data_IF_635871500157
#
_entry.id   IF_635871500157
#
_cell.length_a   1.000
_cell.length_b   1.000
_cell.length_c   1.000
_cell.angle_alpha   90.00
_cell.angle_beta   90.00
_cell.angle_gamma   90.00
#
_symmetry.space_group_name_H-M   'P 1'
#
loop_
_entity.id
_entity.type
_entity.pdbx_description
1 polymer ?
#
# COMPACT_ATOMS: atom_id res chain seq x y z
N UNK A 1 -30.33 -15.83 -31.39
CA UNK A 1 -28.84 -16.49 -30.96
C UNK A 1 -28.52 -15.85 -29.74
N UNK A 2 -28.86 -16.92 -28.46
CA UNK A 2 -28.81 -16.49 -27.29
C UNK A 2 -26.81 -16.09 -26.99
N UNK A 3 -26.70 -15.16 -26.85
CA UNK A 3 -25.17 -14.46 -26.29
C UNK A 3 -24.85 -15.48 -25.32
N UNK A 4 -24.00 -15.62 -25.10
CA UNK A 4 -23.10 -16.25 -23.66
C UNK A 4 -23.49 -15.64 -22.29
N UNK A 5 -23.77 -16.17 -21.31
CA UNK A 5 -24.54 -16.14 -20.19
C UNK A 5 -22.92 -15.40 -19.60
N UNK A 6 -22.90 -14.78 -19.21
CA UNK A 6 -21.51 -14.30 -18.30
C UNK A 6 -21.56 -14.66 -17.09
N UNK A 7 -21.09 -15.65 -16.44
CA UNK A 7 -20.93 -16.41 -15.10
C UNK A 7 -20.25 -14.89 -14.20
N UNK A 8 -21.46 -14.33 -13.73
CA UNK A 8 -20.67 -13.47 -12.29
C UNK A 8 -20.39 -14.64 -11.60
N UNK A 9 -18.92 -14.18 -10.74
CA UNK A 9 -18.25 -15.32 -10.07
C UNK A 9 -19.14 -15.48 -8.35
N UNK A 10 -19.04 -16.66 -8.14
CA UNK A 10 -20.20 -17.21 -6.94
C UNK A 10 -19.48 -16.34 -5.53
N UNK A 11 -20.45 -15.44 -5.14
CA UNK A 11 -19.71 -15.43 -3.49
C UNK A 11 -19.46 -16.15 -3.12
N UNK A 12 -18.08 -16.19 -2.77
CA UNK A 12 -17.05 -17.01 -1.94
C UNK A 12 -17.61 -17.36 -0.80
N UNK A 13 -18.92 -18.33 -0.63
CA UNK A 13 -18.47 -19.22 0.79
C UNK A 13 -16.87 -19.45 1.13
N UNK A 14 -16.47 -18.48 1.57
CA UNK A 14 -15.23 -18.64 2.00
C UNK A 14 -15.18 -19.40 3.77
N UNK A 15 -15.63 -20.53 3.59
CA UNK A 15 -15.75 -21.58 4.70
C UNK A 15 -14.50 -21.17 5.08
N UNK A 16 -13.91 -20.57 6.11
CA UNK A 16 -12.66 -20.57 6.99
C UNK A 16 -12.40 -21.84 7.27
N UNK A 17 -11.19 -22.27 6.70
CA UNK A 17 -10.39 -23.70 7.54
C UNK A 17 -10.73 -23.08 9.21
N UNK A 18 -10.78 -24.49 10.10
CA UNK A 18 -10.54 -23.90 11.54
C UNK A 18 -9.44 -23.17 12.26
N UNK A 19 -9.57 -21.94 12.82
CA UNK A 19 -8.41 -20.48 12.56
C UNK A 19 -7.79 -21.77 13.81
N UNK A 20 -6.65 -22.02 13.34
CA UNK A 20 -5.46 -23.02 14.38
C UNK A 20 -4.54 -21.42 14.69
N UNK A 21 -4.11 -21.34 16.50
CA UNK A 21 -2.92 -20.74 16.54
C UNK A 21 -1.38 -20.54 16.18
N UNK A 22 -1.66 -21.64 15.67
CA UNK A 22 -0.49 -21.86 14.74
C UNK A 22 -0.31 -22.27 13.33
N UNK A 23 0.87 -21.52 12.74
CA UNK A 23 1.34 -21.88 11.35
C UNK A 23 1.00 -23.31 10.94
N UNK A 24 0.02 -22.94 9.87
CA UNK A 24 -0.17 -23.79 8.55
C UNK A 24 0.97 -24.02 7.42
N UNK A 25 1.36 -25.34 7.45
CA UNK A 25 2.35 -25.13 6.22
C UNK A 25 1.37 -25.25 5.01
N UNK A 26 2.44 -24.29 4.28
CA UNK A 26 2.41 -23.89 3.31
C UNK A 26 2.47 -24.71 1.89
N UNK A 27 1.51 -24.93 0.80
CA UNK A 27 1.33 -25.45 -0.47
C UNK A 27 2.46 -24.99 -1.18
N UNK A 28 2.34 -23.49 -1.37
CA UNK A 28 3.53 -23.10 -1.95
C UNK A 28 4.94 -22.66 -1.31
N UNK A 29 5.42 -22.38 -1.29
CA UNK A 29 6.47 -21.52 -0.23
C UNK A 29 6.77 -19.77 -0.23
N UNK A 30 7.29 -19.41 0.93
CA UNK A 30 7.87 -18.01 1.10
C UNK A 30 8.98 -18.06 1.18
N UNK A 31 9.53 -17.11 0.07
CA UNK A 31 11.59 -16.94 0.41
C UNK A 31 11.53 -15.52 1.25
N UNK A 32 12.82 -15.15 1.51
CA UNK A 32 13.42 -14.17 1.90
C UNK A 32 14.52 -13.71 1.82
N UNK A 33 14.69 -12.89 0.82
CA UNK A 33 16.05 -12.34 0.36
C UNK A 33 16.26 -10.89 0.89
N UNK A 34 17.69 -10.53 0.37
CA UNK A 34 18.25 -9.17 0.50
C UNK A 34 18.38 -8.11 -0.85
N UNK A 35 18.06 -7.54 -0.62
CA UNK A 35 18.82 -6.42 -2.02
C UNK A 35 18.99 -5.44 -1.48
N UNK A 36 20.75 -5.04 -2.05
CA UNK A 36 21.39 -3.69 -1.83
C UNK A 36 20.44 -3.00 -2.95
N UNK A 37 20.19 -1.85 -2.29
CA UNK A 37 19.69 -0.52 -3.01
C UNK A 37 20.68 0.00 -3.40
N UNK A 38 21.12 0.70 -4.54
CA UNK A 38 21.97 1.57 -4.89
C UNK A 38 21.17 3.29 -5.08
N UNK A 39 19.92 2.98 -5.03
CA UNK A 39 18.88 4.39 -5.09
C UNK A 39 18.84 4.69 -3.96
N UNK A 40 18.71 4.05 -2.75
CA UNK A 40 18.64 4.35 -1.35
C UNK A 40 20.09 4.99 -0.70
N UNK A 41 21.00 5.08 -1.44
CA UNK A 41 22.21 5.59 -0.77
C UNK A 41 22.63 6.86 -0.25
N UNK A 42 22.90 6.97 0.72
CA UNK A 42 22.77 8.53 0.81
C UNK A 42 21.63 8.94 1.22
N UNK A 43 20.26 7.98 1.60
CA UNK A 43 18.89 8.80 1.75
C UNK A 43 19.23 9.92 3.06
N UNK A 44 18.39 10.03 3.23
CA UNK A 44 18.75 11.80 4.39
C UNK A 44 17.88 11.01 5.66
N UNK A 45 17.76 9.71 5.95
CA UNK A 45 17.43 9.20 7.13
C UNK A 45 18.23 8.78 7.51
N UNK A 46 19.58 7.95 6.72
CA UNK A 46 20.62 7.01 7.06
C UNK A 46 19.75 5.58 7.37
N UNK A 47 18.54 5.74 6.97
CA UNK A 47 17.99 3.99 6.51
C UNK A 47 18.97 3.08 5.89
N UNK A 48 19.20 1.96 6.06
CA UNK A 48 19.93 1.13 5.66
C UNK A 48 19.82 0.86 4.14
N UNK A 49 20.57 0.46 3.52
CA UNK A 49 20.24 0.28 1.74
C UNK A 49 20.08 -1.50 1.81
N UNK A 50 20.31 -2.25 2.38
CA UNK A 50 20.22 -3.23 2.49
C UNK A 50 18.65 -3.49 2.45
N UNK A 51 17.67 -4.03 1.84
CA UNK A 51 16.28 -4.48 2.28
C UNK A 51 16.12 -5.53 1.86
N UNK A 52 15.21 -6.32 2.66
CA UNK A 52 14.46 -7.41 2.86
C UNK A 52 13.28 -7.35 2.32
N UNK A 53 13.12 -8.49 0.78
CA UNK A 53 12.19 -8.85 0.14
C UNK A 53 11.72 -10.02 0.68
N UNK A 54 10.45 -10.34 0.33
CA UNK A 54 10.11 -11.82 0.69
C UNK A 54 8.78 -12.14 -0.40
N UNK A 55 9.29 -12.86 -1.12
CA UNK A 55 8.75 -13.76 -2.54
C UNK A 55 7.78 -14.92 -2.03
N UNK A 56 6.64 -14.69 -2.12
CA UNK A 56 5.62 -16.17 -2.36
C UNK A 56 5.60 -16.86 -3.41
N UNK A 57 5.64 -17.87 -3.55
CA UNK A 57 6.11 -19.09 -5.16
C UNK A 57 4.19 -19.87 -4.43
N UNK A 58 3.78 -19.79 -5.81
CA UNK A 58 2.66 -20.80 -5.37
C UNK A 58 3.02 -22.51 -5.79
N UNK A 59 1.64 -22.72 -5.44
CA UNK A 59 1.58 -24.27 -5.49
C UNK A 59 2.10 -24.79 -7.02
N UNK A 60 2.87 -25.80 -6.94
CA UNK A 60 2.74 -26.48 -8.15
C UNK A 60 4.31 -25.19 -9.17
N UNK A 61 4.53 -24.35 -8.47
CA UNK A 61 6.07 -23.77 -9.44
C UNK A 61 6.78 -24.75 -9.74
N UNK A 62 7.34 -25.38 -8.60
CA UNK A 62 8.60 -26.35 -8.78
C UNK A 62 8.75 -27.25 -9.66
N UNK A 63 7.36 -28.03 -9.57
CA UNK A 63 6.92 -29.21 -10.38
C UNK A 63 6.77 -28.57 -11.89
N UNK A 64 6.49 -27.10 -12.57
CA UNK A 64 6.17 -26.60 -13.87
C UNK A 64 7.59 -25.84 -13.70
N UNK A 65 8.83 -26.03 -14.55
CA UNK A 65 10.11 -25.05 -14.21
C UNK A 65 9.47 -24.28 -15.65
N UNK A 66 9.20 -24.03 -16.79
CA UNK A 66 8.91 -23.58 -17.60
C UNK A 66 7.68 -22.68 -17.73
N UNK A 67 6.99 -22.80 -16.57
CA UNK A 67 5.18 -21.78 -16.18
C UNK A 67 6.03 -20.67 -15.73
N UNK A 68 5.61 -19.80 -16.52
CA UNK A 68 5.60 -18.05 -15.82
C UNK A 68 4.16 -17.49 -15.38
N UNK A 69 4.39 -17.25 -14.00
CA UNK A 69 3.26 -16.48 -13.80
C UNK A 69 2.84 -15.13 -13.38
N UNK A 70 1.36 -14.32 -13.50
CA UNK A 70 1.30 -12.94 -12.90
C UNK A 70 2.34 -12.96 -11.50
N UNK A 71 2.33 -11.57 -11.39
CA UNK A 71 3.04 -11.19 -10.42
C UNK A 71 1.88 -9.94 -9.39
N UNK A 72 2.20 -9.91 -7.73
CA UNK A 72 1.35 -9.19 -7.19
C UNK A 72 2.14 -8.17 -6.17
N UNK A 73 2.71 -6.85 -6.26
CA UNK A 73 3.38 -6.76 -5.12
C UNK A 73 2.52 -5.88 -4.28
N UNK A 74 3.30 -5.97 -2.96
CA UNK A 74 1.98 -6.00 -1.72
C UNK A 74 2.98 -5.11 -0.96
N UNK A 75 1.75 -3.94 -0.64
CA UNK A 75 2.83 -2.66 -0.04
C UNK A 75 2.23 -2.44 1.47
N UNK A 76 2.81 -1.96 2.44
CA UNK A 76 2.53 -2.27 3.99
C UNK A 76 1.54 -0.66 3.70
N UNK A 77 0.79 -0.64 4.61
CA UNK A 77 -0.01 0.95 5.43
C UNK A 77 1.64 1.37 6.36
N UNK A 78 1.41 2.65 6.48
CA UNK A 78 1.82 3.60 7.53
C UNK A 78 2.70 2.81 9.04
N UNK A 79 3.92 2.78 9.09
CA UNK A 79 4.52 1.86 10.14
C UNK A 79 4.58 0.64 9.76
N UNK A 80 3.81 0.15 8.94
CA UNK A 80 4.10 -1.13 8.70
C UNK A 80 5.73 -2.08 8.26
N UNK A 81 6.01 -3.38 8.61
CA UNK A 81 7.03 -3.22 7.98
C UNK A 81 6.79 -4.69 7.42
N UNK A 82 7.83 -5.58 6.92
CA UNK A 82 8.19 -6.70 6.14
C UNK A 82 7.39 -8.09 7.26
N UNK A 83 7.60 -7.87 8.53
CA UNK A 83 6.97 -8.90 9.43
C UNK A 83 6.03 -8.78 9.56
N UNK A 84 4.68 -7.91 9.33
CA UNK A 84 3.42 -7.64 9.24
C UNK A 84 2.73 -8.82 8.81
N UNK A 85 3.42 -8.77 7.79
CA UNK A 85 3.21 -10.37 7.06
C UNK A 85 3.00 -11.84 6.98
N UNK A 86 3.74 -11.77 8.25
CA UNK A 86 4.12 -13.60 8.53
C UNK A 86 3.74 -13.03 9.95
N UNK A 87 3.32 -11.79 10.72
CA UNK A 87 2.83 -11.43 12.31
C UNK A 87 1.05 -12.19 12.85
N UNK A 88 0.82 -13.28 13.60
CA UNK A 88 -0.22 -14.47 13.07
C UNK A 88 -0.85 -13.42 14.75
N UNK A 89 -2.36 -13.46 14.17
CA UNK A 89 -3.32 -12.72 15.37
C UNK A 89 -3.92 -13.82 15.65
N UNK A 90 -4.64 -14.06 17.12
CA UNK A 90 -5.75 -14.60 17.23
C UNK A 90 -6.73 -15.07 16.42
N UNK A 91 -7.09 -15.99 15.72
CA UNK A 91 -8.67 -15.97 14.78
C UNK A 91 -8.39 -15.25 13.87
N UNK A 92 -7.21 -15.39 12.94
CA UNK A 92 -6.57 -15.14 12.12
C UNK A 92 -5.59 -15.91 11.33
N UNK A 93 -5.67 -16.05 9.77
CA UNK A 93 -4.36 -16.71 9.35
C UNK A 93 -3.68 -15.49 8.69
N UNK A 94 -2.24 -15.85 8.26
CA UNK A 94 -1.44 -14.54 7.82
C UNK A 94 -2.21 -14.14 6.35
N UNK A 95 -1.50 -13.56 5.61
CA UNK A 95 -1.82 -13.04 4.09
C UNK A 95 -2.10 -13.65 3.38
N UNK A 96 -0.48 -14.84 3.41
CA UNK A 96 0.54 -15.47 2.72
C UNK A 96 -0.46 -17.01 2.86
N UNK A 97 -0.52 -17.20 4.43
CA UNK A 97 -1.41 -18.68 4.17
C UNK A 97 -3.15 -18.26 3.83
N UNK A 98 -3.57 -17.17 3.56
CA UNK A 98 -4.85 -16.81 2.85
C UNK A 98 -4.58 -16.64 1.26
N UNK A 99 -3.70 -16.90 1.00
CA UNK A 99 -3.54 -16.96 -0.50
C UNK A 99 -2.93 -18.11 -0.84
N UNK A 100 -2.02 -18.85 0.20
CA UNK A 100 -1.78 -20.40 -0.05
C UNK A 100 -2.89 -21.14 -0.83
N UNK A 101 -3.88 -21.53 0.75
CA UNK A 101 -5.20 -22.01 0.80
C UNK A 101 -6.09 -21.38 -0.19
N UNK A 102 -6.02 -20.52 -0.70
CA UNK A 102 -7.29 -19.90 -2.19
C UNK A 102 -6.51 -20.43 -3.38
N UNK A 103 -5.28 -20.35 -3.66
CA UNK A 103 -4.26 -21.00 -4.63
C UNK A 103 -4.17 -22.69 -5.09
N UNK A 104 -4.34 -23.20 -3.21
CA UNK A 104 -4.47 -24.64 -3.23
C UNK A 104 -5.81 -25.26 -3.56
N UNK A 105 -6.99 -24.49 -3.45
CA UNK A 105 -8.08 -25.01 -3.57
C UNK A 105 -8.74 -24.44 -5.19
N UNK A 106 -7.96 -23.82 -5.96
CA UNK A 106 -8.14 -23.93 -7.14
C UNK A 106 -8.80 -22.60 -7.11
N UNK A 107 -9.17 -21.50 -6.09
CA UNK A 107 -10.20 -20.76 -5.74
C UNK A 107 -9.52 -19.07 -6.95
N UNK A 108 -8.76 -19.36 -7.16
CA UNK A 108 -7.58 -18.15 -8.05
C UNK A 108 -6.86 -19.01 -8.96
N UNK A 109 -6.42 -18.71 -10.39
CA UNK A 109 -5.27 -18.72 -10.86
C UNK A 109 -3.92 -18.25 -9.95
N UNK A 110 -2.98 -19.52 -9.86
CA UNK A 110 -1.76 -19.09 -9.16
C UNK A 110 -1.05 -17.81 -10.05
N UNK A 111 -0.40 -17.00 -8.47
CA UNK A 111 0.33 -15.72 -8.97
C UNK A 111 1.10 -15.72 -7.76
N UNK A 112 2.73 -15.49 -8.31
CA UNK A 112 3.71 -14.66 -7.16
C UNK A 112 3.16 -13.63 -6.81
N UNK A 113 3.66 -13.58 -5.47
CA UNK A 113 3.24 -12.40 -4.58
C UNK A 113 4.50 -11.53 -3.56
N UNK A 114 4.68 -10.24 -3.88
CA UNK A 114 6.22 -9.94 -3.53
C UNK A 114 5.79 -8.47 -2.65
N UNK A 115 6.36 -9.23 -1.45
CA UNK A 115 5.76 -8.62 -0.05
C UNK A 115 7.08 -7.09 -0.19
N UNK A 116 6.90 -6.38 -0.35
CA UNK A 116 8.05 -4.92 -0.48
C UNK A 116 8.28 -4.23 1.06
N UNK A 117 9.35 -4.19 1.25
CA UNK A 117 9.90 -3.46 2.62
C UNK A 117 10.58 -2.18 2.04
N UNK A 118 9.58 -0.75 2.79
CA UNK A 118 9.28 0.58 2.60
C UNK A 118 9.58 1.53 3.37
N UNK A 119 9.30 0.72 4.78
CA UNK A 119 9.76 1.60 5.94
C UNK A 119 10.93 2.50 6.34
N UNK A 120 10.67 3.33 6.99
CA UNK A 120 11.85 4.42 7.05
C UNK A 120 11.51 4.47 8.50
N UNK A 121 13.06 5.50 9.30
CA UNK A 121 12.99 5.85 10.69
C UNK A 121 11.82 6.80 11.21
N UNK A 122 11.27 7.38 9.82
CA UNK A 122 9.91 8.26 10.33
C UNK A 122 8.18 7.11 9.95
N UNK A 123 8.75 5.97 9.91
CA UNK A 123 7.57 5.16 9.86
C UNK A 123 6.82 4.86 8.87
N UNK A 124 7.36 5.49 7.97
CA UNK A 124 7.13 5.30 5.79
C UNK A 124 7.40 6.18 5.24
N UNK A 125 7.38 5.39 4.03
CA UNK A 125 7.88 6.70 2.76
C UNK A 125 7.17 6.81 1.85
N UNK A 126 5.93 6.73 2.21
CA UNK A 126 5.09 7.10 0.89
C UNK A 126 4.58 6.51 -0.48
N UNK A 127 6.10 5.39 -0.96
CA UNK A 127 6.39 5.39 -2.07
C UNK A 127 6.69 5.98 -3.32
N UNK A 128 6.83 6.64 -2.32
CA UNK A 128 7.35 8.62 -3.47
C UNK A 128 9.02 8.67 -3.31
N UNK A 129 9.33 9.17 -4.24
CA UNK A 129 10.43 9.35 -4.42
C UNK A 129 10.96 11.31 -3.71
N UNK A 130 11.01 11.37 -2.52
CA UNK A 130 11.61 12.74 -1.72
C UNK A 130 12.49 12.50 -1.39
N UNK A 131 13.11 14.20 -1.32
CA UNK A 131 14.45 14.64 -0.45
C UNK A 131 14.32 14.44 1.25
N UNK A 132 13.64 14.17 1.91
CA UNK A 132 12.90 14.24 3.41
C UNK A 132 13.32 12.28 3.86
N UNK A 133 12.89 11.61 2.61
CA UNK A 133 12.52 9.83 2.90
C UNK A 133 13.85 8.83 2.15
N UNK A 134 13.76 9.70 1.03
CA UNK A 134 14.74 8.98 -0.04
C UNK A 134 14.08 8.57 -1.51
N UNK A 135 14.51 7.80 -1.92
CA UNK A 135 13.96 7.32 -3.51
C UNK A 135 13.26 6.18 -3.95
N UNK A 136 12.16 5.86 -2.76
CA UNK A 136 11.56 5.05 -2.42
C UNK A 136 10.83 4.20 -3.87
N UNK A 137 9.98 5.33 -4.30
CA UNK A 137 9.45 4.52 -5.83
C UNK A 137 10.26 4.01 -6.95
N UNK A 138 11.57 4.98 -7.19
CA UNK A 138 13.02 4.52 -7.82
C UNK A 138 13.30 3.11 -7.06
N UNK A 139 13.37 2.98 -6.10
CA UNK A 139 13.74 1.59 -5.38
C UNK A 139 13.13 0.81 -5.72
N UNK A 140 11.76 0.67 -5.86
CA UNK A 140 10.48 -0.48 -5.72
C UNK A 140 10.26 -0.49 -7.19
N UNK A 141 10.62 0.09 -7.83
CA UNK A 141 10.08 0.18 -9.60
C UNK A 141 11.67 0.08 -10.68
N UNK A 142 12.50 0.68 -10.22
CA UNK A 142 13.79 -0.01 -10.50
C UNK A 142 14.67 -0.67 -10.47
N UNK A 143 14.71 -1.19 -8.92
CA UNK A 143 15.56 -2.39 -8.73
C UNK A 143 14.78 -3.48 -8.08
N UNK A 144 13.91 -3.08 -7.54
CA UNK A 144 12.97 -4.53 -6.33
C UNK A 144 12.01 -5.39 -7.83
N UNK A 145 11.43 -4.41 -8.62
CA UNK A 145 10.91 -5.19 -9.51
C UNK A 145 11.79 -5.97 -10.58
N UNK A 146 12.74 -5.39 -11.52
CA UNK A 146 13.92 -5.90 -11.86
C UNK A 146 14.66 -7.08 -11.37
N UNK A 147 14.84 -6.65 -10.10
CA UNK A 147 15.38 -7.87 -8.91
C UNK A 147 14.65 -9.34 -9.15
N UNK A 148 13.14 -9.27 -9.08
CA UNK A 148 12.34 -10.33 -9.07
C UNK A 148 11.98 -11.14 -10.40
N UNK A 149 12.03 -10.17 -11.33
CA UNK A 149 12.05 -10.77 -13.14
C UNK A 149 12.98 -11.38 -13.71
N UNK A 150 14.42 -11.08 -12.58
CA UNK A 150 15.58 -11.67 -12.74
C UNK A 150 15.89 -13.29 -11.69
N UNK A 151 14.65 -13.07 -11.00
CA UNK A 151 15.01 -14.43 -10.12
C UNK A 151 14.04 -15.21 -10.10
N UNK A 152 12.48 -14.65 -10.64
CA UNK A 152 11.48 -15.38 -10.48
C UNK A 152 10.76 -15.66 -11.78
N UNK A 153 10.09 -16.99 -11.81
CA UNK A 153 9.43 -17.02 -13.59
C UNK A 153 8.37 -16.21 -13.37
N UNK A 154 8.37 -14.50 -13.62
CA UNK A 154 7.34 -13.91 -13.35
C UNK A 154 6.70 -13.71 -15.54
N UNK A 155 5.60 -12.61 -15.34
CA UNK A 155 5.89 -12.40 -17.13
C UNK A 155 6.29 -11.30 -16.81
N UNK A 156 7.65 -10.79 -17.80
CA UNK A 156 7.90 -9.12 -17.54
C UNK A 156 6.98 -8.25 -18.47
N UNK A 157 6.09 -8.13 -18.15
CA UNK A 157 5.26 -7.70 -18.75
C UNK A 157 4.34 -6.27 -17.63
N UNK A 158 3.93 -5.08 -18.33
CA UNK A 158 2.77 -4.52 -17.61
C UNK A 158 1.48 -5.54 -17.28
N UNK A 159 1.02 -5.49 -18.07
CA UNK A 159 -0.37 -6.73 -18.38
C UNK A 159 -0.54 -7.97 -17.20
N UNK A 160 0.73 -8.22 -16.98
CA UNK A 160 0.86 -9.63 -15.81
C UNK A 160 1.48 -9.05 -14.82
N UNK A 161 1.32 -7.61 -14.47
CA UNK A 161 2.20 -7.39 -12.93
C UNK A 161 1.06 -6.25 -12.41
N UNK A 162 0.80 -6.73 -10.97
CA UNK A 162 -0.28 -5.58 -10.26
C UNK A 162 0.71 -5.23 -8.78
N UNK A 163 -0.11 -4.39 -8.60
CA UNK A 163 0.03 -3.37 -6.93
C UNK A 163 -0.56 -3.63 -6.11
N UNK A 164 -0.63 -3.55 -4.98
CA UNK A 164 -1.71 -3.93 -3.94
C UNK A 164 -1.28 -3.40 -2.69
N UNK A 165 -1.85 -2.63 -1.78
CA UNK A 165 -2.00 -2.30 -0.61
C UNK A 165 -3.05 -1.59 0.25
N UNK A 166 -2.94 -1.26 1.43
CA UNK A 166 -3.84 -0.42 2.20
C UNK A 166 -3.27 0.58 2.69
N UNK A 167 -4.21 1.54 3.27
CA UNK A 167 -3.57 3.18 3.84
C UNK A 167 -2.60 3.67 2.93
N UNK A 168 -1.68 3.67 3.50
CA UNK A 168 -0.41 4.24 2.46
C UNK A 168 0.08 3.43 1.47
N UNK A 169 -0.07 2.25 1.77
CA UNK A 169 0.13 1.22 0.83
C UNK A 169 -0.86 1.16 -0.22
N UNK A 170 -1.92 1.36 0.13
CA UNK A 170 -3.27 1.31 -1.17
C UNK A 170 -2.84 3.00 -1.62
N UNK A 171 -2.54 4.23 -1.54
CA UNK A 171 -2.01 4.98 -2.27
C UNK A 171 -1.01 4.74 -2.83
N UNK A 172 0.24 4.12 -2.21
CA UNK A 172 1.30 3.55 -3.42
C UNK A 172 1.29 2.61 -4.28
N UNK A 173 -0.04 1.80 -4.02
CA UNK A 173 -0.60 1.28 -5.62
C UNK A 173 -1.60 2.09 -6.41
N UNK A 174 -2.14 3.42 -6.16
CA UNK A 174 -2.75 3.86 -7.02
C UNK A 174 -1.21 5.14 -8.21
N UNK A 175 -1.09 5.34 -6.58
CA UNK A 175 -0.02 5.92 -7.09
C UNK A 175 1.33 4.93 -8.59
N UNK A 176 1.45 4.36 -8.18
CA UNK A 176 2.37 3.30 -9.40
C UNK A 176 1.83 3.00 -10.48
N UNK A 177 0.02 2.88 -10.41
CA UNK A 177 -0.51 2.41 -11.25
C UNK A 177 -0.92 3.58 -12.58
N UNK A 178 -0.52 4.74 -12.22
CA UNK A 178 -0.60 6.21 -12.49
C UNK A 178 0.72 6.80 -12.95
N UNK A 179 1.78 6.35 -12.43
CA UNK A 179 2.71 6.81 -12.71
C UNK A 179 3.91 5.91 -13.62
N UNK A 180 3.71 5.05 -13.15
CA UNK A 180 4.77 3.63 -13.75
C UNK A 180 3.66 2.48 -14.59
N UNK A 181 2.83 3.28 -15.37
CA UNK A 181 1.79 1.85 -16.22
C UNK A 181 2.69 1.07 -17.25
N UNK A 182 4.16 1.32 -17.61
CA UNK A 182 5.02 0.60 -18.24
C UNK A 182 5.08 -0.77 -17.28
N UNK A 183 4.92 -0.52 -15.88
CA UNK A 183 5.26 -2.08 -15.19
C UNK A 183 3.73 -2.21 -14.47
N UNK A 184 3.43 -1.57 -13.88
CA UNK A 184 1.80 -2.02 -13.63
C UNK A 184 0.51 -2.28 -14.38
N UNK A 185 0.18 -2.82 -15.10
CA UNK A 185 -1.37 -3.23 -15.21
C UNK A 185 -2.80 -3.62 -14.35
N UNK A 186 -2.38 -3.60 -13.39
CA UNK A 186 -3.22 -3.05 -12.19
C UNK A 186 -3.12 -2.99 -11.20
N UNK A 187 -3.93 -2.63 -10.36
CA UNK A 187 -4.12 -2.18 -8.99
C UNK A 187 -5.29 -2.04 -7.91
N UNK A 188 -4.90 -2.57 -6.95
CA UNK A 188 -5.64 -2.65 -5.69
C UNK A 188 -5.66 -1.51 -4.44
N UNK A 189 -6.07 -1.13 -4.51
CA UNK A 189 -6.33 -0.36 -2.84
C UNK A 189 -7.29 -0.40 -1.88
N UNK A 190 -6.97 -0.74 -1.27
CA UNK A 190 -7.72 -1.15 0.46
C UNK A 190 -7.56 0.03 1.32
N UNK A 191 -8.81 0.97 1.47
CA UNK A 191 -8.79 2.38 2.44
C UNK A 191 -7.84 2.73 2.01
N UNK A 192 -7.24 3.17 0.47
CA UNK A 192 -5.83 3.74 0.71
C UNK A 192 -5.94 5.55 0.47
N UNK A 193 -4.92 6.09 0.84
CA UNK A 193 -4.75 7.66 1.27
C UNK A 193 -5.13 8.06 0.29
N UNK A 194 -6.11 9.27 -0.06
CA UNK A 194 -6.47 9.95 -0.62
C UNK A 194 -8.00 10.97 -0.54
N UNK A 195 -8.54 11.76 -1.05
CA UNK A 195 -9.08 13.00 -0.78
C UNK A 195 -8.67 13.82 0.30
N UNK A 196 -7.35 14.51 0.29
CA UNK A 196 -6.61 14.33 1.20
C UNK A 196 -7.37 15.64 2.36
N UNK A 197 -8.28 16.13 2.04
CA UNK A 197 -8.88 17.04 2.78
C UNK A 197 -9.64 16.90 3.95
N UNK A 198 -10.08 15.00 3.54
CA UNK A 198 -10.77 14.62 4.66
C UNK A 198 -9.98 13.81 5.30
N UNK A 199 -8.46 12.71 5.11
CA UNK A 199 -8.15 12.30 5.83
C UNK A 199 -6.93 12.59 6.41
N UNK A 200 -6.33 13.58 5.93
CA UNK A 200 -5.31 14.75 6.68
C UNK A 200 -5.64 15.69 7.66
N UNK A 201 -6.35 16.90 6.95
CA UNK A 201 -6.69 18.53 7.53
C UNK A 201 -6.82 17.89 9.37
N UNK A 202 -7.78 16.70 9.63
CA UNK A 202 -7.88 16.20 10.95
C UNK A 202 -6.59 15.93 11.91
N UNK A 203 -5.79 15.19 10.35
CA UNK A 203 -5.03 15.19 11.52
C UNK A 203 -3.68 15.78 11.98
N UNK A 204 -3.68 17.53 10.96
CA UNK A 204 -2.75 18.40 11.47
C UNK A 204 -3.28 19.55 12.53
N UNK A 205 -4.90 18.83 12.69
CA UNK A 205 -5.27 19.78 14.15
C UNK A 205 -5.05 18.85 14.98
N UNK A 206 -5.12 17.49 14.88
CA UNK A 206 -4.62 16.89 16.37
C UNK A 206 -3.08 16.81 16.63
N UNK A 207 -2.09 16.63 15.57
CA UNK A 207 -1.01 17.02 16.06
C UNK A 207 -0.35 18.48 16.02
N UNK A 208 -1.16 19.79 15.85
CA UNK A 208 -0.70 20.81 16.11
C UNK A 208 -1.29 21.23 18.07
N UNK A 209 -2.39 20.69 18.14
CA UNK A 209 -2.99 20.12 18.97
C UNK A 209 -2.13 19.70 20.68
N UNK A 210 -1.19 17.93 20.04
CA UNK A 210 -0.49 17.81 20.48
C UNK A 210 0.71 17.98 20.98
N UNK A 211 1.26 18.66 20.10
CA UNK A 211 2.93 19.52 20.17
C UNK A 211 2.97 20.68 20.84
N UNK A 212 1.73 21.20 20.76
CA UNK A 212 1.86 22.65 22.01
C UNK A 212 1.55 21.92 23.05
N UNK A 213 0.56 21.20 23.51
CA UNK A 213 0.11 21.02 24.83
C UNK A 213 1.43 19.72 25.37
N UNK A 214 2.14 19.21 24.73
CA UNK A 214 3.32 18.21 25.38
C UNK A 214 5.10 18.40 24.74
N UNK A 215 5.26 19.30 24.10
CA UNK A 215 6.40 19.44 23.27
C UNK A 215 6.69 20.74 22.87
N UNK A 216 5.98 21.73 23.68
CA UNK A 216 6.10 23.37 24.00
C UNK A 216 6.52 23.59 21.91
N UNK A 217 5.46 23.26 21.32
CA UNK A 217 4.80 23.48 20.14
C UNK A 217 6.13 22.93 18.91
N UNK A 218 6.83 22.21 19.42
CA UNK A 218 8.12 21.75 18.53
C UNK A 218 7.96 19.94 17.97
N UNK A 219 8.43 19.75 17.15
CA UNK A 219 8.39 18.17 16.43
C UNK A 219 10.02 17.73 16.74
N UNK A 220 10.89 18.36 17.18
CA UNK A 220 11.86 18.56 17.74
C UNK A 220 11.92 17.89 18.14
N UNK A 221 11.51 18.58 19.84
CA UNK A 221 11.28 18.07 21.05
C UNK A 221 10.52 16.80 20.74
N UNK A 222 10.03 16.70 20.54
CA UNK A 222 8.97 15.11 20.16
C UNK A 222 9.61 13.75 19.69
N UNK A 223 10.30 14.03 18.77
CA UNK A 223 12.03 12.86 18.28
C UNK A 223 12.64 13.02 19.35
N UNK A 224 12.95 14.10 20.05
CA UNK A 224 14.34 13.74 21.53
C UNK A 224 13.68 12.53 22.27
N UNK A 225 12.33 13.38 22.70
CA UNK A 225 11.69 12.10 23.54
C UNK A 225 10.73 10.74 23.18
N UNK A 226 10.87 10.84 21.70
CA UNK A 226 10.09 9.33 21.35
C UNK A 226 11.26 8.29 20.87
N UNK A 227 12.90 8.86 20.13
CA UNK A 227 13.80 8.36 20.27
C UNK A 227 14.49 7.35 22.03
N UNK A 228 14.13 8.80 22.66
CA UNK A 228 14.28 8.12 24.54
C UNK A 228 14.13 7.23 24.80
N UNK A 229 12.08 7.46 24.52
CA UNK A 229 11.68 6.18 24.83
C UNK A 229 11.48 4.67 23.95
N UNK A 230 11.86 5.05 22.46
CA UNK A 230 12.29 3.48 21.96
C UNK A 230 13.73 3.03 22.44
N UNK A 231 14.63 4.01 22.50
CA UNK A 231 15.26 2.63 23.11
C UNK A 231 15.07 2.10 24.53
N UNK A 232 14.37 2.23 25.16
CA UNK A 232 13.93 1.98 26.36
C UNK A 232 12.62 0.65 25.96
N UNK A 233 12.47 0.33 24.54
CA UNK A 233 11.34 -0.31 24.22
C UNK A 233 9.86 0.02 24.56
N UNK A 234 9.73 1.15 24.51
CA UNK A 234 8.55 2.20 24.71
C UNK A 234 7.99 3.47 23.98
N UNK A 235 8.37 3.05 22.20
CA UNK A 235 8.01 3.66 21.48
C UNK A 235 6.97 3.33 21.09
N UNK A 236 5.64 4.22 20.96
CA UNK A 236 3.97 4.03 20.38
C UNK A 236 3.54 3.80 21.75
N UNK A 237 4.11 3.75 22.79
CA UNK A 237 3.67 3.99 24.04
C UNK A 237 2.44 5.05 24.27
N UNK A 238 2.76 6.35 23.52
CA UNK A 238 1.39 7.45 24.12
C UNK A 238 0.15 7.46 22.82
N UNK A 239 -0.69 7.85 23.40
CA UNK A 239 -1.78 7.71 21.92
C UNK A 239 -1.47 8.67 20.83
N UNK A 240 -1.11 9.99 21.29
CA UNK A 240 -0.27 10.92 20.40
C UNK A 240 0.65 10.41 19.35
N UNK A 241 1.55 9.14 19.51
CA UNK A 241 3.23 8.85 19.04
C UNK A 241 2.55 8.20 17.45
N UNK A 242 1.15 7.73 17.10
CA UNK A 242 1.09 7.53 16.17
C UNK A 242 0.87 8.26 14.94
N UNK A 243 -0.25 9.37 15.36
CA UNK A 243 -0.35 10.44 14.75
C UNK A 243 0.63 11.62 14.33
N UNK A 244 1.19 12.06 15.36
CA UNK A 244 2.66 12.75 15.05
C UNK A 244 3.43 12.03 14.04
N UNK A 245 4.09 10.91 14.71
CA UNK A 245 4.95 9.73 13.60
C UNK A 245 4.33 10.27 12.07
N UNK A 246 2.88 9.78 12.14
CA UNK A 246 2.44 9.99 10.56
C UNK A 246 2.31 11.18 9.78
N UNK A 247 2.08 12.31 10.28
CA UNK A 247 2.01 13.54 10.07
C UNK A 247 3.51 14.11 9.49
N UNK A 248 4.44 13.89 10.17
CA UNK A 248 5.52 14.04 9.93
C UNK A 248 6.70 13.79 8.85
N UNK A 249 6.06 12.42 9.03
CA UNK A 249 6.71 11.54 8.01
C UNK A 249 5.84 11.38 7.25
N UNK A 250 4.69 11.88 6.82
CA UNK A 250 4.18 12.35 5.28
C UNK A 250 4.31 13.40 4.78
N UNK A 251 4.66 14.68 5.66
CA UNK A 251 5.59 15.79 5.52
C UNK A 251 6.72 15.58 4.81
N UNK A 252 7.69 14.66 5.34
CA UNK A 252 8.86 14.27 5.41
C UNK A 252 8.87 14.07 3.85
N UNK A 253 7.79 13.02 3.23
CA UNK A 253 7.66 12.80 1.92
C UNK A 253 6.67 13.29 0.93
N UNK A 254 5.93 14.67 1.29
CA UNK A 254 5.42 15.43 0.08
C UNK A 254 5.85 16.77 0.22
N UNK A 255 6.66 17.12 1.16
CA UNK A 255 6.97 18.58 1.46
C UNK A 255 8.28 19.02 1.57
N UNK A 256 9.12 17.28 1.77
CA UNK A 256 10.61 18.19 2.27
C UNK A 256 11.34 19.15 1.03
N UNK A 257 12.25 20.26 1.70
CA UNK A 257 12.83 20.66 0.77
C UNK A 257 14.00 19.97 0.01
N UNK A 258 15.16 20.36 -0.77
CA UNK A 258 15.75 19.87 -1.15
C UNK A 258 16.87 19.27 -0.14
N UNK A 259 17.30 20.20 0.97
CA UNK A 259 17.96 19.85 2.09
C UNK A 259 17.59 18.93 2.91
N UNK A 260 16.49 18.45 2.64
CA UNK A 260 16.01 17.31 3.71
C UNK A 260 15.11 18.49 4.99
N UNK A 261 14.95 19.56 4.87
CA UNK A 261 14.16 19.91 5.69
C UNK A 261 12.39 19.98 5.35
N UNK A 262 12.34 19.59 6.83
CA UNK A 262 10.51 19.34 6.50
C UNK A 262 10.07 19.90 6.82
N UNK A 263 8.81 20.23 5.61
CA UNK A 263 7.98 21.45 5.95
C UNK A 263 6.67 21.29 6.24
N UNK A 264 6.00 21.23 7.02
CA UNK A 264 4.82 20.99 7.52
C UNK A 264 3.71 22.29 6.96
N UNK A 265 2.55 21.26 6.53
CA UNK A 265 1.31 21.82 5.92
C UNK A 265 0.37 22.64 6.87
N UNK A 266 0.76 22.88 7.76
CA UNK A 266 0.08 23.28 9.04
C UNK A 266 0.92 24.42 9.47
N UNK A 267 0.45 25.47 10.71
CA UNK A 267 0.94 26.31 11.77
C UNK A 267 0.68 25.23 12.98
N UNK A 268 1.95 25.31 13.56
CA UNK A 268 1.32 24.71 14.78
C UNK A 268 0.86 25.37 15.54
N UNK A 269 1.00 26.65 16.07
CA UNK A 269 0.73 27.66 16.77
C UNK A 269 -1.22 27.69 17.12
N UNK A 270 -1.22 27.72 15.51
CA UNK A 270 -2.40 28.36 15.03
C UNK A 270 -3.84 27.47 14.76
N UNK A 271 -2.89 26.40 14.26
CA UNK A 271 -3.17 25.16 13.08
C UNK A 271 -3.58 25.05 11.60
N UNK A 272 -3.89 26.62 11.27
CA UNK A 272 -4.01 26.97 10.54
C UNK A 272 -3.23 26.82 8.81
N UNK A 273 -3.77 25.95 7.87
CA UNK A 273 -3.31 25.42 6.89
C UNK A 273 -2.18 26.69 5.98
N UNK A 274 -0.66 26.15 5.53
CA UNK A 274 -0.17 27.12 4.75
C UNK A 274 0.09 26.24 3.45
N UNK A 275 -0.76 27.54 2.92
CA UNK A 275 -1.42 27.15 0.95
C UNK A 275 -0.62 26.82 0.09
N UNK A 276 0.74 27.20 0.31
CA UNK A 276 1.85 27.10 -0.60
C UNK A 276 2.69 25.50 -0.18
N UNK A 277 2.79 25.45 0.84
CA UNK A 277 2.82 23.93 1.21
C UNK A 277 1.58 22.89 1.51
N UNK A 278 0.45 23.22 1.33
CA UNK A 278 -0.84 22.53 1.32
C UNK A 278 -1.06 22.07 -0.52
N UNK A 279 -1.08 22.94 -1.73
CA UNK A 279 -0.53 22.64 -2.45
C UNK A 279 0.60 21.65 -3.55
N UNK A 280 1.44 21.69 -2.55
CA UNK A 280 2.43 20.25 -2.79
C UNK A 280 1.83 19.24 -2.25
N UNK A 281 1.17 18.97 -1.04
CA UNK A 281 0.57 18.22 -1.05
C UNK A 281 -0.60 17.40 -1.82
N UNK A 282 -1.56 18.27 -2.28
CA UNK A 282 -2.50 18.03 -3.27
C UNK A 282 -2.03 17.55 -4.64
N UNK A 283 -0.59 17.61 -5.16
CA UNK A 283 -0.43 17.35 -6.31
C UNK A 283 -0.06 15.63 -6.27
N UNK A 284 -0.20 15.14 -5.11
CA UNK A 284 -0.04 13.89 -4.40
C UNK A 284 -1.34 13.50 -4.45
N UNK A 285 -2.49 14.07 -4.27
CA UNK A 285 -3.82 12.94 -3.80
C UNK A 285 -4.32 12.69 -5.25
N UNK A 286 -4.43 11.24 -5.29
CA UNK A 286 -4.85 10.52 -6.11
C UNK A 286 -5.77 10.80 -6.86
N UNK A 287 -6.93 11.45 -6.12
CA UNK A 287 -8.55 12.06 -6.78
C UNK A 287 -8.17 13.06 -7.46
N UNK A 288 -7.31 13.96 -7.25
CA UNK A 288 -6.69 15.25 -7.86
C UNK A 288 -5.76 14.69 -9.16
N UNK A 289 -5.45 13.48 -9.46
CA UNK A 289 -3.86 12.97 -10.64
C UNK A 289 -5.10 12.20 -11.37
N UNK A 290 -5.97 11.93 -10.97
CA UNK A 290 -6.78 10.72 -11.87
C UNK A 290 -7.04 11.19 -13.48
N UNK A 291 -7.29 12.70 -13.80
CA UNK A 291 -7.70 13.74 -15.04
C UNK A 291 -6.10 13.63 -15.40
N UNK A 292 -4.99 13.78 -14.98
CA UNK A 292 -3.55 13.88 -15.78
C UNK A 292 -3.28 12.33 -15.81
N UNK A 293 -3.69 11.89 -15.28
CA UNK A 293 -2.82 9.89 -15.61
C UNK A 293 -3.99 9.37 -16.30
N UNK A 294 -5.29 9.84 -17.09
CA UNK A 294 -6.71 9.05 -17.64
C UNK A 294 -5.42 8.06 -18.22
N UNK A 295 -4.74 8.19 -19.26
CA UNK A 295 -3.95 7.14 -20.18
C UNK A 295 -3.39 5.75 -19.66
N UNK A 296 -3.09 6.02 -18.58
CA UNK A 296 -2.32 5.20 -17.72
C UNK A 296 -3.61 4.61 -17.05
N UNK A 297 -4.42 4.92 -16.70
CA UNK A 297 -5.66 4.53 -15.94
C UNK A 297 -6.67 3.35 -17.27
N UNK A 298 -6.85 4.29 -18.09
CA UNK A 298 -7.77 3.55 -18.80
C UNK A 298 -6.68 2.48 -19.52
N UNK A 299 -5.43 2.17 -19.53
CA UNK A 299 -4.75 0.53 -19.94
C UNK A 299 -4.66 -0.19 -18.80
N UNK A 300 -5.11 0.17 -17.64
CA UNK A 300 -5.02 -0.92 -16.77
C UNK A 300 -5.92 -1.97 -17.08
N UNK A 301 -5.89 -3.41 -16.70
CA UNK A 301 -6.88 -4.56 -16.64
C UNK A 301 -7.54 -4.56 -15.31
N UNK A 302 -7.20 -4.31 -14.32
CA UNK A 302 -8.00 -4.21 -13.13
C UNK A 302 -7.56 -3.10 -12.23
N UNK A 303 -8.75 -2.87 -11.41
CA UNK A 303 -8.71 -1.45 -10.31
C UNK A 303 -9.29 -2.07 -9.31
N UNK A 304 -8.86 -2.65 -8.11
CA UNK A 304 -9.91 -2.99 -6.67
C UNK A 304 -9.84 -1.70 -5.94
N UNK A 305 -10.60 -1.30 -5.98
CA UNK A 305 -10.75 -0.39 -4.71
C UNK A 305 -12.28 -0.90 -3.44
N UNK A 306 -11.80 -1.12 -2.24
CA UNK A 306 -12.66 -0.86 -1.44
C UNK A 306 -12.25 -0.22 0.07
N UNK A 307 -12.75 0.20 0.93
CA UNK A 307 -13.11 0.58 2.34
C UNK A 307 -14.28 0.05 3.50
N UNK A 308 -13.90 0.33 4.32
CA UNK A 308 -15.14 0.18 5.56
C UNK A 308 -15.53 1.60 5.76
N UNK A 309 -17.14 1.61 5.65
CA UNK A 309 -18.06 2.47 5.64
C UNK A 309 -17.92 3.44 6.97
N UNK A 310 -17.24 2.91 7.93
CA UNK A 310 -16.71 3.50 9.11
C UNK A 310 -15.35 3.98 8.98
N UNK A 311 -14.75 4.02 8.42
CA UNK A 311 -13.50 4.50 7.90
C UNK A 311 -12.85 5.52 8.75
N UNK A 312 -11.44 5.63 9.92
CA UNK A 312 -11.07 6.23 10.86
C UNK A 312 -10.44 7.27 10.37
N UNK A 313 -10.71 7.31 9.40
CA UNK A 313 -10.00 8.69 8.18
C UNK A 313 -10.13 8.35 6.78
N UNK A 314 -11.94 8.90 7.27
CA UNK A 314 -12.61 8.70 6.56
C UNK A 314 -12.53 8.12 4.68
N UNK A 315 -11.60 7.39 4.81
CA UNK A 315 -11.02 6.72 3.31
C UNK A 315 -12.05 6.11 2.58
N UNK A 316 -13.40 5.84 3.10
CA UNK A 316 -14.23 5.54 1.99
C UNK A 316 -15.12 6.42 1.45
N UNK A 317 -14.90 8.01 2.29
CA UNK A 317 -15.07 8.58 0.95
C UNK A 317 -13.77 8.77 0.25
N UNK A 318 -12.73 9.05 0.37
CA UNK A 318 -11.52 8.61 -0.32
C UNK A 318 -12.14 7.76 -1.77
N UNK A 319 -12.40 6.77 -1.16
CA UNK A 319 -12.42 5.77 -2.13
C UNK A 319 -13.64 6.03 -3.25
N UNK A 320 -14.69 6.44 -2.82
CA UNK A 320 -15.85 7.01 -3.52
C UNK A 320 -15.48 8.10 -4.43
N UNK A 321 -14.93 8.82 -3.73
CA UNK A 321 -14.30 9.83 -4.73
C UNK A 321 -13.18 9.97 -5.93
N UNK A 322 -12.65 8.60 -5.53
CA UNK A 322 -11.10 8.37 -6.71
C UNK A 322 -12.52 7.57 -7.64
N UNK A 323 -13.41 6.47 -7.41
CA UNK A 323 -14.34 5.95 -8.07
C UNK A 323 -14.80 6.53 -9.16
N UNK A 324 -15.41 8.33 -8.91
CA UNK A 324 -16.18 9.03 -9.21
C UNK A 324 -15.23 9.57 -10.44
N UNK A 325 -13.88 9.74 -10.27
CA UNK A 325 -12.51 10.46 -10.99
C UNK A 325 -12.50 9.50 -12.32
N UNK A 326 -12.57 8.21 -11.94
CA UNK A 326 -11.86 6.71 -12.46
C UNK A 326 -13.67 7.01 -13.86
N UNK A 327 -14.88 7.27 -13.41
CA UNK A 327 -15.86 7.79 -14.44
C UNK A 327 -15.62 8.00 -15.14
N UNK A 328 -15.29 9.49 -14.62
CA UNK A 328 -15.22 10.84 -15.48
C UNK A 328 -14.19 10.72 -16.77
N UNK A 329 -13.42 9.95 -16.60
CA UNK A 329 -12.30 9.39 -17.58
C UNK A 329 -12.88 8.23 -18.26
N UNK A 330 -14.00 7.41 -18.34
CA UNK A 330 -14.78 6.55 -18.67
C UNK A 330 -13.81 4.85 -18.34
N UNK A 331 -13.43 4.97 -17.10
CA UNK A 331 -13.18 3.74 -16.76
C UNK A 331 -13.75 3.52 -15.34
N UNK A 332 -14.50 2.22 -15.80
CA UNK A 332 -15.68 1.89 -14.74
C UNK A 332 -15.74 0.54 -14.41
N UNK A 333 -16.55 0.33 -13.48
CA UNK A 333 -17.43 -1.49 -13.15
C UNK A 333 -17.94 -2.06 -14.33
N UNK A 334 -18.38 -1.41 -15.40
CA UNK A 334 -19.11 -2.13 -16.84
C UNK A 334 -18.75 -2.97 -17.68
N UNK A 335 -16.94 -3.15 -17.66
CA UNK A 335 -16.68 -3.59 -18.73
C UNK A 335 -15.77 -4.79 -17.73
N UNK A 336 -15.65 -4.83 -16.53
CA UNK A 336 -15.63 -5.27 -14.69
C UNK A 336 -13.78 -5.07 -14.84
N UNK A 337 -13.36 -3.76 -15.53
CA UNK A 337 -11.98 -3.73 -15.05
C UNK A 337 -12.17 -2.84 -13.89
N UNK A 338 -12.96 -2.15 -13.04
CA UNK A 338 -13.15 -1.84 -11.68
C UNK A 338 -13.74 -2.88 -11.08
N UNK A 339 -13.71 -2.99 -9.79
CA UNK A 339 -14.40 -3.44 -8.93
C UNK A 339 -14.27 -2.73 -7.65
N UNK A 340 -15.66 -2.02 -7.15
CA UNK A 340 -15.74 -0.97 -6.28
C UNK A 340 -16.55 -1.60 -4.97
N UNK A 341 -16.48 -1.20 -3.61
CA UNK A 341 -17.18 -1.93 -2.49
C UNK A 341 -16.67 -0.96 -1.49
N UNK A 342 -18.21 -0.83 -0.79
CA UNK A 342 -17.99 -0.44 0.59
C UNK A 342 -18.46 -1.28 1.79
N UNK A 343 -17.80 -1.20 2.55
CA UNK A 343 -17.89 -2.75 2.96
C UNK A 343 -18.16 -2.52 4.65
N UNK A 344 -19.52 -3.46 5.69
CA UNK A 344 -19.54 -2.93 6.66
C UNK A 344 -17.99 -3.02 7.60
N UNK A 345 -17.37 -1.97 8.15
CA UNK A 345 -16.44 -2.42 9.04
C UNK A 345 -15.59 -1.24 8.93
N UNK A 346 -14.66 -0.96 9.90
CA UNK A 346 -13.66 0.39 10.06
C UNK A 346 -12.34 0.34 9.36
N UNK A 347 -11.63 1.48 9.67
CA UNK A 347 -10.19 0.75 8.95
C UNK A 347 -9.28 -0.51 9.31
N UNK A 348 -9.47 -1.03 10.47
CA UNK A 348 -8.66 -1.88 11.09
C UNK A 348 -9.30 -2.76 10.82
N UNK A 349 -8.57 -4.66 11.12
CA UNK A 349 -9.12 -5.38 10.87
C UNK A 349 -9.64 -6.32 9.01
N UNK A 350 -9.33 -5.52 8.55
CA UNK A 350 -9.43 -5.85 7.01
C UNK A 350 -8.84 -6.81 6.53
N UNK A 351 -8.18 -7.70 6.85
CA UNK A 351 -7.22 -8.20 6.45
C UNK A 351 -7.91 -9.42 5.44
N UNK A 352 -8.69 -9.91 5.90
CA UNK A 352 -9.80 -11.06 4.85
C UNK A 352 -9.92 -9.93 3.64
N UNK A 353 -10.19 -9.04 3.30
CA UNK A 353 -10.05 -8.06 2.19
C UNK A 353 -8.80 -8.42 0.83
N UNK A 354 -7.92 -8.52 1.46
CA UNK A 354 -6.76 -9.06 0.46
C UNK A 354 -6.63 -10.45 -0.50
N UNK A 355 -7.01 -11.66 0.14
CA UNK A 355 -6.95 -12.38 -0.57
C UNK A 355 -8.30 -12.06 -1.81
N UNK A 356 -9.06 -11.54 -1.54
CA UNK A 356 -10.25 -11.13 -2.01
C UNK A 356 -9.96 -10.44 -3.75
N UNK A 357 -9.21 -8.92 -3.23
CA UNK A 357 -8.10 -8.53 -4.35
C UNK A 357 -7.51 -8.94 -5.53
N UNK A 358 -6.38 -10.16 -4.36
CA UNK A 358 -5.11 -10.69 -5.21
C UNK A 358 -6.04 -11.86 -6.04
N UNK A 359 -7.42 -12.36 -5.57
CA UNK A 359 -7.93 -13.30 -6.89
C UNK A 359 -8.50 -12.54 -8.14
N UNK A 360 -9.17 -11.18 -7.54
CA UNK A 360 -9.39 -10.67 -8.94
C UNK A 360 -8.09 -10.11 -9.94
N UNK A 361 -7.37 -9.43 -8.98
CA UNK A 361 -6.01 -9.52 -9.68
C UNK A 361 -5.15 -10.33 -10.52
N UNK A 362 -5.17 -11.66 -9.76
CA UNK A 362 -4.90 -12.82 -10.39
C UNK A 362 -5.41 -13.15 -11.55
N UNK A 363 -6.83 -13.40 -12.02
CA UNK A 363 -7.76 -13.53 -12.47
C UNK A 363 -7.73 -12.84 -13.94
N UNK A 364 -7.68 -11.41 -13.46
CA UNK A 364 -7.34 -10.18 -14.56
C UNK A 364 -6.05 -10.18 -15.15
N UNK A 365 -4.92 -10.66 -14.49
CA UNK A 365 -3.57 -10.10 -14.72
C UNK A 365 -3.04 -11.61 -15.53
N UNK A 366 -3.56 -13.23 -14.92
CA UNK A 366 -3.39 -13.85 -16.03
C UNK A 366 -3.31 -13.86 -17.48
N UNK A 367 -2.48 -14.92 -18.36
CA UNK A 367 -2.72 -14.57 -20.06
C UNK A 367 -4.23 -14.99 -20.60
#
# INVERSE_FOLDING_TARGET
MTGPERRVPPRSNVVAAPLRPWATPLAGRLETSTVTSTVLAGNPLGDPVERPVSVYLPPGYDEHPDKRYPSVYVLQGYSGSLGMWSNRAAFRSTYIESADAMFQRGAAPPCIVVLVDAWTAYGGSQFVDSPGTGRYQTYICDEIVPWVDANYRTFDAAGHRGVAGKSSGGFGAMIFGMLRPDLFGGLATHAGDTLYEACYIPEFLHAARALRDRYEGSYEKFWEDFWARARKGEAMSRSEDGGLVMVYGCAAAFSAEPDATVTLPFDIATGLLRDDVWQRWLQWDPVRMVASHADALRRCRAIWIDAGRSDDWWLDLGAEAFRRELEEIGVGETDGTVHFELFEGTHAAIDYRYPLSLAFLAYRLSP
#
